data_IF_880635765120
#
_entry.id   IF_880635765120
#
_cell.length_a   1.000
_cell.length_b   1.000
_cell.length_c   1.000
_cell.angle_alpha   90.00
_cell.angle_beta   90.00
_cell.angle_gamma   90.00
#
_symmetry.space_group_name_H-M   'P 1'
#
loop_
_entity.id
_entity.type
_entity.pdbx_description
1 polymer ?
#
# COMPACT_ATOMS: atom_id res chain seq x y z
N UNK A 1 -34.97 -48.71 -42.94
CA UNK A 1 -33.34 -48.59 -41.97
C UNK A 1 -33.60 -49.53 -40.49
N UNK A 2 -33.30 -50.95 -40.46
CA UNK A 2 -33.19 -51.37 -39.50
C UNK A 2 -33.09 -51.34 -37.98
N UNK A 3 -33.75 -51.57 -37.26
CA UNK A 3 -33.90 -51.11 -35.99
C UNK A 3 -32.40 -51.03 -34.92
N UNK A 4 -31.95 -52.03 -35.24
CA UNK A 4 -30.45 -51.85 -34.73
C UNK A 4 -29.75 -51.17 -35.13
N UNK A 5 -29.53 -50.46 -36.81
CA UNK A 5 -28.55 -49.25 -37.48
C UNK A 5 -29.25 -48.06 -36.49
N UNK A 6 -30.70 -47.90 -36.76
CA UNK A 6 -30.59 -46.55 -35.62
C UNK A 6 -30.13 -46.66 -33.77
N UNK A 7 -30.17 -47.57 -33.66
CA UNK A 7 -30.09 -47.77 -31.97
C UNK A 7 -28.21 -47.55 -31.79
N UNK A 8 -27.46 -47.98 -32.81
CA UNK A 8 -26.28 -47.68 -33.38
C UNK A 8 -25.66 -46.59 -33.22
N UNK A 9 -26.35 -45.57 -34.40
CA UNK A 9 -26.08 -44.31 -34.51
C UNK A 9 -26.81 -43.57 -33.11
N UNK A 10 -27.39 -43.28 -32.47
CA UNK A 10 -27.93 -43.16 -31.63
C UNK A 10 -26.67 -42.72 -30.11
N UNK A 11 -26.40 -44.04 -29.63
CA UNK A 11 -24.97 -44.36 -29.21
C UNK A 11 -24.48 -43.64 -29.63
N UNK A 12 -23.93 -43.43 -30.91
CA UNK A 12 -22.70 -42.43 -31.40
C UNK A 12 -22.45 -41.33 -31.38
N UNK A 13 -24.20 -40.76 -31.30
CA UNK A 13 -24.29 -39.31 -31.20
C UNK A 13 -24.52 -39.36 -29.61
N UNK A 14 -24.80 -40.03 -28.71
CA UNK A 14 -24.69 -39.50 -27.32
C UNK A 14 -23.27 -39.77 -26.84
N UNK A 15 -22.21 -40.08 -27.22
CA UNK A 15 -21.01 -40.84 -27.10
C UNK A 15 -20.18 -39.54 -27.33
N UNK A 16 -20.82 -38.77 -28.79
CA UNK A 16 -20.01 -37.45 -29.13
C UNK A 16 -20.37 -36.06 -28.32
N UNK A 17 -21.74 -36.79 -27.80
CA UNK A 17 -21.80 -35.30 -26.77
C UNK A 17 -21.64 -35.54 -25.26
N UNK A 18 -21.43 -36.49 -25.12
CA UNK A 18 -20.24 -37.36 -23.64
C UNK A 18 -18.92 -36.28 -23.91
N UNK A 19 -18.81 -36.76 -24.57
CA UNK A 19 -17.29 -36.27 -25.19
C UNK A 19 -17.16 -34.43 -25.20
N UNK A 20 -18.01 -33.96 -26.07
CA UNK A 20 -18.08 -32.47 -25.95
C UNK A 20 -18.43 -31.76 -24.66
N UNK A 21 -19.52 -32.41 -24.12
CA UNK A 21 -19.31 -31.73 -22.75
C UNK A 21 -17.97 -31.86 -21.45
N UNK A 22 -17.47 -33.04 -21.75
CA UNK A 22 -15.96 -33.40 -20.69
C UNK A 22 -15.16 -32.72 -21.46
N UNK A 23 -15.01 -32.70 -22.63
CA UNK A 23 -14.03 -31.48 -23.31
C UNK A 23 -14.21 -29.93 -23.04
N UNK A 24 -15.21 -29.40 -22.48
CA UNK A 24 -15.67 -28.10 -22.43
C UNK A 24 -15.90 -27.93 -20.80
N UNK A 25 -16.06 -29.12 -20.01
CA UNK A 25 -15.63 -28.86 -18.55
C UNK A 25 -14.57 -28.85 -18.18
N UNK A 26 -13.93 -29.37 -18.89
CA UNK A 26 -12.30 -29.57 -18.97
C UNK A 26 -11.14 -28.73 -19.52
N UNK A 27 -11.47 -27.62 -20.33
CA UNK A 27 -11.36 -26.40 -21.06
C UNK A 27 -11.46 -25.29 -19.98
N UNK A 28 -12.94 -25.34 -19.50
CA UNK A 28 -13.36 -24.40 -18.32
C UNK A 28 -12.73 -24.06 -17.22
N UNK A 29 -12.18 -25.74 -16.75
CA UNK A 29 -11.30 -25.77 -15.33
C UNK A 29 -9.78 -25.13 -15.65
N UNK A 30 -9.59 -25.61 -16.91
CA UNK A 30 -8.03 -25.23 -17.25
C UNK A 30 -7.87 -23.55 -17.43
N UNK A 31 -8.81 -23.26 -17.87
CA UNK A 31 -9.03 -21.89 -18.21
C UNK A 31 -9.18 -20.98 -16.79
N UNK A 32 -9.83 -21.25 -15.71
CA UNK A 32 -10.11 -20.67 -14.78
C UNK A 32 -8.75 -21.14 -13.47
N UNK A 33 -7.93 -22.42 -13.44
CA UNK A 33 -6.79 -22.58 -13.19
C UNK A 33 -5.63 -21.73 -13.75
N UNK A 34 -5.71 -21.45 -14.79
CA UNK A 34 -4.36 -20.68 -15.86
C UNK A 34 -4.64 -19.34 -15.42
N UNK A 35 -6.23 -18.77 -15.52
CA UNK A 35 -6.45 -17.33 -15.14
C UNK A 35 -6.31 -17.18 -13.49
N UNK A 36 -6.40 -18.12 -12.75
CA UNK A 36 -6.33 -18.09 -11.32
C UNK A 36 -4.78 -17.60 -10.84
N UNK A 37 -3.80 -18.81 -11.39
CA UNK A 37 -2.41 -18.81 -11.54
C UNK A 37 -2.04 -17.34 -12.23
N UNK A 38 -2.58 -16.83 -13.34
CA UNK A 38 -1.83 -15.26 -13.73
C UNK A 38 -2.34 -14.34 -12.98
N UNK A 39 -3.42 -14.38 -12.69
CA UNK A 39 -3.72 -13.40 -11.25
C UNK A 39 -3.53 -13.42 -9.77
N UNK A 40 -2.53 -14.79 -9.72
CA UNK A 40 -2.03 -14.71 -8.24
C UNK A 40 -0.86 -14.50 -8.52
N UNK A 41 -0.21 -14.57 -9.41
CA UNK A 41 0.92 -14.45 -9.92
C UNK A 41 2.04 -12.86 -10.30
N UNK A 42 0.44 -12.36 -10.62
CA UNK A 42 0.92 -10.51 -11.04
C UNK A 42 1.03 -10.14 -9.59
N UNK A 43 2.24 -9.28 -9.45
CA UNK A 43 3.50 -8.74 -8.56
C UNK A 43 1.91 -7.50 -7.83
N UNK A 44 1.11 -6.91 -8.83
CA UNK A 44 0.90 -5.76 -8.52
C UNK A 44 -0.79 -6.56 -7.83
N UNK A 45 -1.59 -7.18 -8.17
CA UNK A 45 -2.35 -8.37 -7.29
C UNK A 45 -2.18 -9.08 -6.06
N UNK A 46 -0.78 -9.82 -5.74
CA UNK A 46 -0.25 -10.21 -4.76
C UNK A 46 0.25 -9.15 -3.84
N UNK A 47 0.49 -8.09 -4.45
CA UNK A 47 1.07 -7.27 -3.12
C UNK A 47 -0.50 -6.43 -2.49
N UNK A 48 -1.74 -6.17 -3.15
CA UNK A 48 -2.71 -5.68 -2.97
C UNK A 48 -3.63 -6.55 -1.96
N UNK A 49 -3.36 -7.95 -2.12
CA UNK A 49 -4.04 -9.44 -1.69
C UNK A 49 -3.13 -9.01 0.16
N UNK A 50 -2.04 -9.16 0.21
CA UNK A 50 -1.08 -8.99 1.52
C UNK A 50 -1.43 -8.17 2.07
N UNK A 51 -1.58 -6.53 1.81
CA UNK A 51 -1.95 -5.36 2.35
C UNK A 51 -3.41 -5.36 2.98
N UNK A 52 -4.21 -6.37 1.94
CA UNK A 52 -5.96 -6.40 2.64
C UNK A 52 -6.02 -7.35 3.70
N UNK A 53 -4.80 -8.44 3.59
CA UNK A 53 -4.76 -9.39 4.80
C UNK A 53 -4.43 -8.97 5.96
N UNK A 54 -2.60 -8.33 5.74
CA UNK A 54 -2.54 -7.53 6.83
C UNK A 54 -3.62 -6.29 8.05
N UNK A 55 -4.13 -5.53 7.09
CA UNK A 55 -4.86 -4.63 7.81
C UNK A 55 -6.54 -5.40 8.01
N UNK A 56 -6.87 -6.18 7.66
CA UNK A 56 -7.95 -7.33 8.21
C UNK A 56 -7.97 -7.31 9.61
N UNK A 57 -6.73 -7.77 9.85
CA UNK A 57 -6.70 -7.80 11.32
C UNK A 57 -6.78 -7.18 12.13
N UNK A 58 -7.30 -6.02 12.23
CA UNK A 58 -6.91 -4.94 13.02
C UNK A 58 -8.77 -4.41 12.87
N UNK A 59 -9.54 -4.30 13.66
CA UNK A 59 -10.59 -3.53 13.98
C UNK A 59 -10.69 -2.20 13.29
N UNK A 60 -11.86 -1.47 12.86
CA UNK A 60 -11.84 0.12 12.04
C UNK A 60 -13.15 0.67 12.83
N UNK A 61 -12.12 1.93 12.90
CA UNK A 61 -13.33 2.85 13.03
C UNK A 61 -13.58 4.18 12.34
N UNK A 62 -14.93 4.72 12.11
CA UNK A 62 -14.74 6.18 11.33
C UNK A 62 -13.95 7.32 12.01
N UNK A 63 -13.93 8.24 11.05
CA UNK A 63 -13.49 9.59 12.05
C UNK A 63 -14.15 10.11 12.96
N UNK A 64 -15.33 9.97 12.95
CA UNK A 64 -16.78 10.96 13.81
C UNK A 64 -16.41 9.62 15.00
N UNK A 65 -15.83 8.62 14.96
CA UNK A 65 -16.59 7.49 16.32
C UNK A 65 -14.61 7.50 16.88
N UNK A 66 -13.36 8.61 16.39
CA UNK A 66 -12.62 8.69 16.96
C UNK A 66 -12.71 9.16 18.59
N UNK A 67 -12.15 9.33 19.14
CA UNK A 67 -11.55 10.06 20.73
C UNK A 67 -11.57 11.34 20.33
N UNK A 68 -11.76 12.08 21.09
CA UNK A 68 -11.92 13.71 20.90
C UNK A 68 -10.33 14.43 20.88
N UNK A 69 -9.49 13.83 21.45
CA UNK A 69 -8.09 14.16 21.20
C UNK A 69 -7.50 13.82 20.11
N UNK A 70 -7.89 12.85 18.92
CA UNK A 70 -7.48 12.69 18.04
C UNK A 70 -8.37 13.29 16.95
N UNK A 71 -9.45 13.89 17.31
CA UNK A 71 -10.06 14.69 15.79
C UNK A 71 -9.99 15.80 16.32
N UNK A 72 -9.81 16.64 17.19
CA UNK A 72 -9.80 17.96 18.10
C UNK A 72 -9.18 18.90 16.81
N UNK A 73 -7.67 18.49 16.66
CA UNK A 73 -7.06 18.94 15.67
C UNK A 73 -7.12 18.98 14.35
N UNK A 74 -8.22 18.15 14.27
CA UNK A 74 -9.08 18.55 12.76
C UNK A 74 -9.82 19.77 12.11
N UNK A 75 -10.69 19.97 13.39
CA UNK A 75 -11.38 21.15 12.98
C UNK A 75 -11.22 22.31 13.12
N UNK A 76 -9.60 22.41 14.17
CA UNK A 76 -9.13 23.71 14.22
C UNK A 76 -8.06 24.37 12.91
N UNK A 77 -8.50 23.85 11.86
CA UNK A 77 -8.08 24.43 10.40
C UNK A 77 -8.78 24.84 9.42
N UNK A 78 -8.90 26.08 8.90
CA UNK A 78 -9.19 26.91 7.99
C UNK A 78 -9.21 25.64 6.85
N UNK A 79 -9.08 24.44 6.40
CA UNK A 79 -9.20 24.19 5.65
C UNK A 79 -10.22 22.86 5.28
N UNK A 80 -11.13 23.08 6.30
CA UNK A 80 -12.40 21.71 7.01
C UNK A 80 -11.43 20.22 6.38
N UNK A 81 -10.82 19.93 7.27
CA UNK A 81 -9.76 18.97 6.90
C UNK A 81 -11.03 17.97 7.72
N UNK A 82 -11.38 17.73 8.31
CA UNK A 82 -12.66 16.82 8.81
C UNK A 82 -13.52 16.52 7.50
N UNK A 83 -13.91 17.32 6.86
CA UNK A 83 -14.70 16.52 5.74
C UNK A 83 -14.42 15.64 4.77
N UNK A 84 -13.10 15.93 4.21
CA UNK A 84 -12.03 15.34 3.54
C UNK A 84 -11.78 13.77 4.13
N UNK A 85 -11.28 13.75 6.03
CA UNK A 85 -10.75 12.87 6.41
C UNK A 85 -12.29 12.09 6.79
N UNK A 86 -13.35 12.44 6.64
CA UNK A 86 -14.92 11.68 7.18
C UNK A 86 -15.04 10.49 6.57
N UNK A 87 -14.70 10.20 5.49
CA UNK A 87 -14.59 9.05 4.66
C UNK A 87 -13.49 7.93 5.50
N UNK A 88 -12.43 8.55 5.65
CA UNK A 88 -11.36 7.19 5.79
C UNK A 88 -11.36 6.86 7.02
N UNK A 89 -10.80 5.50 7.05
CA UNK A 89 -11.08 4.37 7.99
C UNK A 89 -9.65 4.14 8.93
N UNK A 90 -9.88 4.32 9.70
CA UNK A 90 -9.07 4.25 11.08
C UNK A 90 -9.15 2.84 11.50
N UNK A 91 -8.00 2.49 11.60
CA UNK A 91 -7.15 0.73 11.94
C UNK A 91 -6.86 1.27 13.61
N UNK A 92 -7.42 0.16 14.67
CA UNK A 92 -7.16 -0.30 15.71
C UNK A 92 -6.10 -0.83 15.96
N UNK A 93 -4.61 -0.22 16.57
CA UNK A 93 -3.41 -0.65 16.25
C UNK A 93 -3.12 -1.07 17.58
N UNK A 94 -3.29 -2.41 18.32
CA UNK A 94 -2.54 -2.36 19.64
C UNK A 94 -1.56 -2.14 20.07
N UNK A 95 -1.54 -1.99 21.11
CA UNK A 95 0.04 -1.59 22.05
C UNK A 95 1.12 -2.56 21.39
N UNK A 96 0.94 -4.07 21.73
CA UNK A 96 1.31 -5.23 21.47
C UNK A 96 1.94 -5.23 20.18
N UNK A 97 1.09 -4.80 19.15
CA UNK A 97 1.32 -5.09 18.10
C UNK A 97 2.28 -4.13 17.08
N UNK A 98 2.30 -2.93 17.90
CA UNK A 98 3.13 -1.48 17.47
C UNK A 98 3.98 -1.53 16.66
N UNK A 99 5.10 -3.02 17.45
CA UNK A 99 6.56 -3.78 16.92
C UNK A 99 6.35 -4.49 15.65
N UNK A 100 5.13 -5.00 15.80
CA UNK A 100 5.37 -6.10 14.29
C UNK A 100 5.24 -5.35 13.24
N UNK A 101 6.17 -6.27 12.50
CA UNK A 101 6.40 -5.98 10.89
C UNK A 101 5.47 -6.28 10.27
N UNK A 102 5.00 -5.07 8.89
CA UNK A 102 3.86 -5.01 8.03
C UNK A 102 4.87 -5.60 6.43
N UNK A 103 5.72 -4.99 6.13
CA UNK A 103 6.35 -5.18 5.16
C UNK A 103 7.70 -4.50 5.21
N UNK A 104 8.94 -5.60 4.64
CA UNK A 104 10.12 -5.18 4.73
C UNK A 104 10.63 -5.04 6.23
N UNK A 105 11.56 -3.90 6.90
CA UNK A 105 11.48 -3.81 8.50
C UNK A 105 10.90 -2.67 8.99
N UNK A 106 9.41 -2.69 8.12
CA UNK A 106 8.86 -1.34 8.76
C UNK A 106 7.77 -2.07 8.91
N UNK A 107 7.51 -1.21 10.45
CA UNK A 107 6.74 -1.52 11.87
C UNK A 107 5.52 -0.44 11.47
N UNK A 108 4.37 -0.87 11.91
CA UNK A 108 2.97 0.25 12.58
C UNK A 108 3.92 1.43 13.37
N UNK A 109 4.63 1.16 14.09
CA UNK A 109 4.77 2.23 15.40
C UNK A 109 5.84 3.74 14.09
N UNK A 110 6.29 2.99 13.11
CA UNK A 110 6.99 4.16 12.09
C UNK A 110 5.69 4.94 11.78
N UNK A 111 4.70 4.13 10.95
CA UNK A 111 3.43 4.45 9.90
C UNK A 111 2.41 5.60 11.04
N UNK A 112 2.17 5.56 12.18
CA UNK A 112 1.66 6.19 13.22
C UNK A 112 1.96 7.35 12.98
N UNK A 113 1.46 8.81 13.74
CA UNK A 113 1.72 9.76 14.00
C UNK A 113 2.73 9.76 15.15
N UNK A 114 3.59 11.08 14.84
CA UNK A 114 4.71 11.48 16.25
C UNK A 114 3.92 10.96 17.49
N UNK A 115 2.85 11.68 17.88
CA UNK A 115 2.57 11.78 19.03
C UNK A 115 1.98 10.41 19.66
N UNK A 116 1.59 9.57 18.62
CA UNK A 116 1.22 8.11 18.89
C UNK A 116 2.35 7.14 18.76
N UNK A 117 3.70 7.47 18.90
CA UNK A 117 4.99 6.56 18.72
C UNK A 117 5.26 6.27 20.18
N UNK A 118 5.99 5.23 19.76
CA UNK A 118 6.13 4.25 21.35
C UNK A 118 7.25 6.40 22.27
N UNK A 119 7.99 7.11 22.10
CA UNK A 119 8.45 7.86 22.79
C UNK A 119 7.30 9.15 22.73
N UNK A 120 6.12 9.52 22.42
CA UNK A 120 5.00 10.29 22.79
C UNK A 120 4.57 9.92 24.22
N UNK A 121 4.29 10.64 24.62
CA UNK A 121 3.39 10.95 26.19
C UNK A 121 2.21 9.99 25.83
N UNK A 122 1.26 10.15 24.33
CA UNK A 122 -0.12 9.53 24.60
C UNK A 122 0.40 7.79 24.04
N UNK A 123 1.55 7.43 23.41
CA UNK A 123 1.83 5.95 23.61
C UNK A 123 1.83 5.24 25.25
N UNK A 124 2.29 6.11 26.11
CA UNK A 124 2.37 5.05 27.41
C UNK A 124 0.87 5.84 27.82
N UNK A 125 0.09 6.04 27.97
CA UNK A 125 -1.10 6.25 28.49
C UNK A 125 -2.14 5.40 27.65
N UNK A 126 -2.24 5.08 26.26
CA UNK A 126 -3.04 4.06 25.80
C UNK A 126 -2.73 2.80 25.51
N UNK A 127 -4.10 2.05 25.30
CA UNK A 127 -3.78 0.55 25.03
C UNK A 127 -3.80 0.34 23.48
N UNK A 128 -3.96 1.20 22.64
CA UNK A 128 -4.08 1.23 20.99
C UNK A 128 -3.67 2.58 20.53
N UNK A 129 -2.82 2.75 19.31
CA UNK A 129 -2.77 3.68 18.19
C UNK A 129 -3.88 3.61 16.95
N UNK A 130 -4.14 5.01 16.71
CA UNK A 130 -4.81 4.69 15.29
C UNK A 130 -4.33 5.01 13.76
N UNK A 131 -4.78 4.13 13.43
CA UNK A 131 -4.05 4.55 12.49
C UNK A 131 -4.41 4.53 11.08
N UNK A 132 -4.67 5.79 10.39
CA UNK A 132 -5.23 6.27 9.45
C UNK A 132 -4.22 5.97 7.92
N UNK A 133 -4.58 5.13 7.31
CA UNK A 133 -3.87 4.30 6.29
C UNK A 133 -4.42 3.82 5.17
N UNK A 134 -3.93 4.18 3.87
CA UNK A 134 -4.96 3.64 2.94
C UNK A 134 -3.65 2.63 1.89
N UNK A 135 -4.86 1.14 2.03
CA UNK A 135 -4.41 -0.36 1.56
C UNK A 135 -3.20 -0.39 0.41
N UNK A 136 -3.86 0.79 -1.04
CA UNK A 136 -2.63 1.17 -1.64
C UNK A 136 -1.11 1.35 -1.24
N UNK A 137 -0.69 2.46 -0.21
CA UNK A 137 0.07 2.54 0.09
C UNK A 137 1.14 1.04 0.51
N UNK A 138 0.49 0.59 1.01
CA UNK A 138 0.94 -0.43 1.69
C UNK A 138 1.32 -1.65 0.71
N UNK A 139 0.41 -1.80 0.01
CA UNK A 139 0.68 -2.39 -1.52
C UNK A 139 1.80 -1.99 -2.39
N UNK A 140 1.83 -0.59 -2.53
CA UNK A 140 2.89 -0.04 -3.15
C UNK A 140 4.28 -0.70 -2.45
N UNK A 141 4.33 -0.56 -1.12
CA UNK A 141 5.56 -1.03 -0.55
C UNK A 141 5.95 -2.34 -0.57
N UNK A 142 5.12 -3.05 -0.67
CA UNK A 142 5.15 -4.65 -1.13
C UNK A 142 5.74 -4.88 -2.51
N UNK A 143 5.16 -4.03 -3.74
CA UNK A 143 5.49 -3.50 -4.95
C UNK A 143 7.26 -3.30 -4.88
N UNK A 144 7.52 -2.00 -4.45
CA UNK A 144 8.95 -1.56 -4.56
C UNK A 144 9.71 -3.04 -3.19
N UNK A 145 9.48 -3.72 -2.61
CA UNK A 145 10.09 -4.65 -1.92
C UNK A 145 10.48 -5.40 -3.66
N UNK A 146 9.61 -6.31 -3.96
CA UNK A 146 9.63 -6.98 -5.19
C UNK A 146 10.41 -6.65 -5.93
N UNK A 147 10.34 -5.59 -6.94
CA UNK A 147 11.39 -4.57 -7.61
C UNK A 147 12.21 -4.37 -7.41
N UNK A 148 12.85 -4.06 -6.25
CA UNK A 148 14.21 -4.18 -5.67
C UNK A 148 14.73 -5.59 -5.29
N UNK A 149 14.13 -6.40 -5.40
CA UNK A 149 14.88 -8.05 -5.00
C UNK A 149 15.22 -8.59 -6.49
N UNK A 150 14.14 -8.57 -7.69
CA UNK A 150 14.11 -8.62 -8.86
C UNK A 150 15.46 -7.95 -9.80
N UNK A 151 16.03 -6.80 -9.20
CA UNK A 151 17.08 -6.31 -9.23
C UNK A 151 18.59 -6.10 -8.96
N UNK A 152 18.32 -7.28 -8.21
CA UNK A 152 19.59 -7.56 -6.89
C UNK A 152 19.72 -6.38 -6.01
N UNK A 153 19.07 -5.74 -5.84
CA UNK A 153 19.41 -3.90 -4.48
C UNK A 153 18.58 -4.33 -2.79
N UNK A 154 19.05 -4.04 -2.06
CA UNK A 154 18.60 -3.95 -0.87
C UNK A 154 17.46 -3.82 -0.59
N UNK A 155 16.18 -4.12 -0.44
CA UNK A 155 14.89 -3.47 0.09
C UNK A 155 14.87 -2.84 1.40
N UNK A 156 15.69 -3.59 2.31
CA UNK A 156 15.89 -3.43 4.17
C UNK A 156 16.43 -2.17 3.95
N UNK A 157 17.00 -1.50 2.82
CA UNK A 157 17.72 0.10 3.46
C UNK A 157 17.10 0.99 2.88
N UNK A 158 15.29 1.04 2.64
CA UNK A 158 14.69 1.84 2.82
C UNK A 158 13.92 1.65 4.70
N UNK A 159 13.70 3.05 5.11
CA UNK A 159 13.80 3.06 6.41
C UNK A 159 12.30 4.56 6.02
N UNK A 160 11.23 4.26 6.98
CA UNK A 160 10.10 4.96 7.37
C UNK A 160 10.75 6.53 7.57
N UNK A 161 10.22 7.89 7.42
CA UNK A 161 10.77 8.96 7.88
C UNK A 161 9.56 9.57 8.36
N UNK A 162 8.32 9.18 7.62
CA UNK A 162 6.95 9.66 8.12
C UNK A 162 6.35 9.54 7.72
N UNK A 163 4.80 8.49 8.08
CA UNK A 163 3.43 8.12 7.75
C UNK A 163 2.71 8.73 7.77
N UNK A 164 1.62 8.46 8.55
CA UNK A 164 0.49 9.15 8.86
C UNK A 164 0.58 10.38 9.79
N UNK A 165 0.16 11.36 9.27
CA UNK A 165 0.54 12.85 10.50
C UNK A 165 -0.90 13.51 10.83
N UNK A 166 -0.89 13.65 11.86
CA UNK A 166 -2.21 14.52 12.51
C UNK A 166 -1.62 16.24 12.05
N UNK A 167 -2.88 16.80 11.88
CA UNK A 167 -2.54 18.26 11.62
C UNK A 167 -1.58 19.13 12.47
N UNK A 168 -1.38 18.69 13.98
CA UNK A 168 -0.20 19.25 14.28
C UNK A 168 1.05 18.74 14.07
N UNK A 169 1.11 17.20 13.57
CA UNK A 169 3.04 16.87 13.36
C UNK A 169 2.63 17.42 11.75
N UNK A 170 1.87 17.66 11.06
CA UNK A 170 1.70 17.89 9.38
C UNK A 170 2.42 19.62 9.43
N UNK A 171 2.06 20.68 10.17
CA UNK A 171 2.82 21.81 10.44
C UNK A 171 3.70 21.94 10.92
N UNK A 172 4.27 21.23 12.03
CA UNK A 172 5.19 21.05 12.36
C UNK A 172 6.76 20.56 11.53
N UNK A 173 6.18 19.88 10.62
CA UNK A 173 6.92 19.13 9.46
C UNK A 173 6.97 20.02 7.78
N UNK A 174 6.24 21.17 8.40
CA UNK A 174 6.32 22.19 7.18
C UNK A 174 5.49 21.77 6.04
N UNK A 175 4.73 20.30 6.49
CA UNK A 175 3.89 19.93 5.15
C UNK A 175 2.96 20.81 4.24
N UNK A 176 2.32 20.25 3.75
CA UNK A 176 0.89 21.44 2.97
C UNK A 176 -0.38 21.24 3.63
N UNK A 177 -1.43 22.33 3.51
CA UNK A 177 -2.05 22.06 4.70
C UNK A 177 -3.18 21.14 3.91
N UNK A 178 -2.78 20.59 2.79
CA UNK A 178 -3.73 19.50 2.37
C UNK A 178 -3.11 18.47 1.89
N UNK A 179 -1.72 18.08 2.63
CA UNK A 179 -1.03 16.70 2.34
C UNK A 179 -1.91 15.65 2.61
N UNK A 180 -1.17 14.47 1.70
CA UNK A 180 -1.76 13.50 1.52
C UNK A 180 -1.46 12.73 2.91
N UNK A 181 -0.19 13.13 3.49
CA UNK A 181 0.17 12.40 4.95
C UNK A 181 -1.21 12.52 5.84
N UNK A 182 -2.10 13.68 5.85
CA UNK A 182 -3.16 14.03 6.70
C UNK A 182 -4.17 12.93 6.64
N UNK A 183 -4.18 12.07 5.18
CA UNK A 183 -5.33 10.91 5.30
C UNK A 183 -4.59 9.67 5.04
N UNK A 184 -3.33 9.51 5.55
CA UNK A 184 -2.96 8.05 5.52
C UNK A 184 -2.84 7.68 4.41
N UNK A 185 -2.42 8.77 3.28
CA UNK A 185 -2.22 8.41 1.89
C UNK A 185 -0.94 8.47 1.40
N UNK A 186 0.30 8.78 2.05
CA UNK A 186 1.76 9.43 1.84
C UNK A 186 2.28 8.92 2.42
N UNK A 187 3.76 8.77 2.29
CA UNK A 187 4.68 7.96 2.82
C UNK A 187 6.13 8.55 2.29
N UNK A 188 7.00 9.06 3.44
CA UNK A 188 8.41 9.70 3.03
C UNK A 188 9.35 8.59 3.48
N UNK A 189 9.99 8.26 2.72
CA UNK A 189 11.34 6.96 2.42
C UNK A 189 11.90 7.75 2.62
N UNK A 190 13.32 7.49 3.86
CA UNK A 190 14.63 7.82 3.24
C UNK A 190 15.37 6.81 3.09
N UNK A 191 16.18 6.79 2.39
CA UNK A 191 16.93 6.37 1.07
C UNK A 191 18.30 5.44 2.20
N UNK A 192 18.74 4.48 1.85
CA UNK A 192 20.07 3.90 2.67
C UNK A 192 20.53 3.22 1.23
N UNK A 193 21.86 2.50 1.53
CA UNK A 193 22.44 1.76 0.61
C UNK A 193 21.77 0.79 0.16
N UNK A 194 21.20 0.95 -1.27
CA UNK A 194 20.15 0.21 -2.10
C UNK A 194 20.94 -0.92 -2.89
N UNK A 195 22.12 -0.65 -3.53
CA UNK A 195 22.38 -1.03 -4.41
C UNK A 195 23.81 -2.00 -4.01
N UNK A 196 23.85 -1.64 -2.66
CA UNK A 196 24.97 -2.58 -1.64
C UNK A 196 26.47 -2.20 -1.96
N UNK A 197 26.79 -0.71 -2.39
CA UNK A 197 28.31 -0.18 -2.79
C UNK A 197 29.08 0.54 -1.39
N UNK A 198 28.46 -0.15 -0.74
CA UNK A 198 28.78 1.03 0.63
C UNK A 198 28.49 2.00 1.03
N UNK A 199 28.09 2.49 0.13
CA UNK A 199 27.57 4.06 0.19
C UNK A 199 26.53 5.00 0.20
N UNK A 200 26.06 5.67 0.68
CA UNK A 200 24.53 6.02 0.34
C UNK A 200 24.86 7.35 -0.36
N UNK A 201 24.14 7.73 -1.19
CA UNK A 201 24.35 8.40 -2.38
C UNK A 201 22.94 8.62 -3.24
N UNK A 202 23.73 9.74 -4.57
CA UNK A 202 22.27 9.98 -5.07
C UNK A 202 22.11 8.46 -5.79
N UNK A 203 22.49 7.91 -6.26
CA UNK A 203 22.64 6.98 -7.15
C UNK A 203 21.41 5.65 -6.54
N UNK A 204 21.72 5.05 -5.02
CA UNK A 204 20.58 5.01 -4.80
C UNK A 204 19.13 5.62 -4.53
N UNK A 205 19.10 6.89 -4.25
CA UNK A 205 17.90 7.40 -4.58
C UNK A 205 17.31 7.27 -5.51
N UNK A 206 18.46 7.76 -7.00
CA UNK A 206 17.63 7.38 -7.89
C UNK A 206 16.93 5.91 -8.55
N UNK A 207 17.66 5.07 -8.24
CA UNK A 207 16.89 4.01 -8.21
C UNK A 207 15.74 3.58 -7.65
N UNK A 208 15.56 4.22 -6.47
CA UNK A 208 14.11 3.84 -5.79
C UNK A 208 13.08 4.67 -6.51
N UNK A 209 13.45 6.46 -6.58
CA UNK A 209 12.60 6.98 -7.29
C UNK A 209 12.17 6.45 -9.33
N UNK A 210 12.95 5.42 -9.94
CA UNK A 210 12.67 5.01 -10.62
C UNK A 210 12.13 4.34 -10.94
N UNK A 211 11.83 3.33 -10.09
CA UNK A 211 10.93 2.19 -9.41
C UNK A 211 9.26 2.87 -9.31
N UNK A 212 9.56 3.94 -8.39
CA UNK A 212 8.17 4.52 -7.78
C UNK A 212 7.66 4.94 -8.93
N UNK A 213 8.63 5.87 -10.00
CA UNK A 213 7.96 6.66 -11.02
C UNK A 213 7.01 6.02 -12.27
N UNK A 214 8.23 4.56 -12.79
CA UNK A 214 7.76 4.12 -13.95
C UNK A 214 6.48 2.87 -13.70
N UNK A 215 6.75 2.14 -11.97
CA UNK A 215 6.57 0.89 -12.07
C UNK A 215 5.29 0.78 -11.13
N UNK A 216 5.08 1.81 -9.89
CA UNK A 216 4.58 1.57 -8.87
C UNK A 216 3.22 2.67 -8.99
N UNK A 217 3.81 3.83 -8.64
CA UNK A 217 3.18 5.48 -8.77
C UNK A 217 2.60 5.61 -10.02
N UNK A 218 3.37 6.02 -11.08
CA UNK A 218 3.08 6.20 -12.62
C UNK A 218 2.43 7.32 -12.54
N UNK A 219 1.18 7.31 -13.28
CA UNK A 219 0.54 8.36 -13.58
C UNK A 219 -0.61 8.90 -12.39
N UNK A 220 -0.76 7.86 -11.20
CA UNK A 220 -1.81 7.74 -10.41
C UNK A 220 -1.58 7.57 -9.13
N UNK A 221 -0.60 8.83 -9.18
CA UNK A 221 0.22 9.29 -7.61
C UNK A 221 1.17 10.46 -7.38
N UNK A 222 1.43 10.76 -6.38
CA UNK A 222 2.62 12.00 -6.11
C UNK A 222 3.84 11.10 -5.94
N UNK A 223 4.76 11.66 -6.51
CA UNK A 223 5.95 11.65 -6.07
C UNK A 223 6.84 13.21 -5.61
N UNK A 224 7.58 13.01 -4.42
CA UNK A 224 8.45 14.08 -4.44
C UNK A 224 10.07 13.80 -4.15
N UNK A 225 10.54 14.57 -5.12
CA UNK A 225 12.20 14.61 -4.83
C UNK A 225 13.30 15.47 -4.05
N UNK A 226 13.29 15.52 -3.14
CA UNK A 226 13.96 16.57 -2.17
C UNK A 226 15.58 16.66 -2.75
N UNK A 227 15.43 17.63 -3.62
CA UNK A 227 17.66 17.76 -3.52
C UNK A 227 17.92 18.02 -2.48
N UNK A 228 19.49 16.91 -2.65
CA UNK A 228 20.12 17.52 -1.04
C UNK A 228 19.75 16.38 -0.37
N UNK A 229 18.58 15.95 -0.16
CA UNK A 229 18.57 15.01 1.00
C UNK A 229 18.17 13.66 0.33
N UNK A 230 18.28 12.40 1.23
CA UNK A 230 18.27 11.20 0.87
C UNK A 230 16.87 10.73 0.77
N UNK A 231 15.81 11.69 1.26
CA UNK A 231 14.47 11.61 1.08
C UNK A 231 13.14 11.43 -0.40
N UNK A 232 12.48 10.27 -0.25
CA UNK A 232 11.36 10.09 -1.27
C UNK A 232 10.42 10.56 -0.74
N UNK A 233 9.58 11.31 -1.19
CA UNK A 233 7.94 11.37 -0.99
C UNK A 233 7.38 10.33 -2.02
N UNK A 234 6.39 9.51 -1.61
CA UNK A 234 5.47 8.87 -2.41
C UNK A 234 3.90 8.92 -1.34
N UNK A 235 3.02 8.96 -2.68
CA UNK A 235 1.92 9.00 -2.18
C UNK A 235 0.55 8.50 -3.50
N UNK A 236 -0.56 8.05 -3.14
CA UNK A 236 -1.28 6.98 -3.62
C UNK A 236 -2.75 8.04 -3.57
N UNK A 237 -2.25 9.22 -4.05
CA UNK A 237 -3.80 10.25 -4.19
C UNK A 237 -4.84 10.14 -5.35
N UNK A 238 -4.18 9.08 -6.66
CA UNK A 238 -4.78 8.72 -7.90
C UNK A 238 -4.79 9.58 -8.88
N UNK A 239 -4.31 10.95 -8.81
CA UNK A 239 -3.67 11.71 -10.00
C UNK A 239 -2.40 11.97 -10.01
N UNK A 240 -1.76 12.02 -11.06
CA UNK A 240 -0.43 12.74 -11.52
C UNK A 240 -0.02 14.01 -10.57
N UNK A 241 1.24 13.54 -9.64
CA UNK A 241 1.91 14.68 -8.84
C UNK A 241 2.94 14.72 -9.06
N UNK A 242 4.10 15.52 -9.28
CA UNK A 242 6.02 15.13 -9.52
C UNK A 242 5.80 17.05 -8.87
N UNK A 243 6.69 16.91 -8.30
CA UNK A 243 7.56 18.02 -7.41
C UNK A 243 8.88 17.66 -6.88
N UNK A 244 10.30 18.77 -7.28
CA UNK A 244 11.27 18.88 -6.84
C UNK A 244 11.88 19.60 -5.57
N UNK A 245 10.87 20.84 -5.43
CA UNK A 245 10.96 21.48 -4.57
C UNK A 245 11.06 21.17 -3.32
N UNK A 246 12.56 21.44 -3.08
CA UNK A 246 12.86 21.57 -1.49
C UNK A 246 12.81 22.73 -1.27
N UNK A 247 11.89 23.28 -0.45
CA UNK A 247 11.62 24.96 0.44
C UNK A 247 12.47 24.46 1.35
N UNK A 248 13.70 25.17 1.09
CA UNK A 248 14.83 25.63 2.29
C UNK A 248 13.83 26.47 3.68
N UNK A 249 14.19 26.30 4.26
CA UNK A 249 13.22 27.41 5.26
C UNK A 249 14.42 28.26 5.69
N UNK A 250 14.48 29.57 5.23
CA UNK A 250 14.66 30.90 5.86
C UNK A 250 14.71 31.29 7.15
#
# INVERSE_FOLDING_TARGET
>A
MNNFVKKRIWVWILLFIVVGVISTVFFVARYNSWTYDLLNNNPSVKSRTLAKEILAQYPTVKFMDLPAEIKQPFYNTKYNLQNNISSSKFYLIPRKDLFKKIVLDIRFNELVTKEQQIQGIWYFQKKQAYLCIDEKLIASLFLLQEKLVQINCDPNALIINSGYRSPYHNKSAGGAPMSQHLFGKAIDLKIGDINRDRSVNQEDKNIVYKILNTDIIANKGGLGFYPGTMVLHMDVRGEHARWDNYKQKK
#
